data_IF_498801776075
#
_entry.id   IF_498801776075
#
_cell.length_a   1.000
_cell.length_b   1.000
_cell.length_c   1.000
_cell.angle_alpha   90.00
_cell.angle_beta   90.00
_cell.angle_gamma   90.00
#
_symmetry.space_group_name_H-M   'P 1'
#
loop_
_entity.id
_entity.type
_entity.pdbx_description
1 polymer ?
#
# COMPACT_ATOMS: atom_id res chain seq x y z
N UNK A 1 -16.07 19.08 -10.97
CA UNK A 1 -16.79 17.64 -11.96
C UNK A 1 -16.04 16.96 -11.80
N UNK A 2 -15.80 16.61 -10.12
CA UNK A 2 -14.40 15.45 -9.87
C UNK A 2 -15.32 14.27 -10.80
N UNK A 3 -14.94 13.40 -11.38
CA UNK A 3 -15.17 11.89 -11.99
C UNK A 3 -14.77 11.51 -10.88
N UNK A 4 -15.56 11.03 -9.67
CA UNK A 4 -15.36 10.21 -8.81
C UNK A 4 -15.52 8.62 -9.19
N UNK A 5 -14.25 8.32 -9.77
CA UNK A 5 -13.96 6.70 -10.05
C UNK A 5 -13.59 6.32 -8.39
N UNK A 6 -14.28 5.59 -7.86
CA UNK A 6 -14.59 4.72 -6.79
C UNK A 6 -13.32 3.90 -7.57
N UNK A 7 -12.55 3.26 -6.76
CA UNK A 7 -11.70 1.95 -7.20
C UNK A 7 -12.91 0.90 -7.44
N UNK A 8 -12.32 -0.32 -8.74
CA UNK A 8 -12.72 -1.56 -8.39
C UNK A 8 -12.02 -2.19 -7.03
N UNK A 9 -12.86 -3.09 -6.96
CA UNK A 9 -12.65 -3.90 -6.16
C UNK A 9 -11.26 -4.78 -6.64
N UNK A 10 -11.21 -5.18 -7.46
CA UNK A 10 -9.88 -5.50 -8.13
C UNK A 10 -8.09 -4.56 -7.82
N UNK A 11 -8.26 -3.58 -8.37
CA UNK A 11 -7.86 -2.10 -8.38
C UNK A 11 -7.33 -2.04 -7.03
N UNK A 12 -8.20 -1.50 -5.87
CA UNK A 12 -7.67 -1.79 -4.76
C UNK A 12 -7.07 -2.47 -4.22
N UNK A 13 -7.34 -3.72 -4.38
CA UNK A 13 -6.37 -5.31 -3.77
C UNK A 13 -5.00 -5.05 -4.19
N UNK A 14 -4.96 -5.02 -5.79
CA UNK A 14 -3.64 -4.60 -6.18
C UNK A 14 -2.89 -3.22 -5.70
N UNK A 15 -3.30 -2.28 -5.59
CA UNK A 15 -3.12 -0.74 -4.65
C UNK A 15 -2.38 -1.66 -3.07
N UNK A 16 -3.16 -2.12 -2.29
CA UNK A 16 -2.63 -2.88 -1.08
C UNK A 16 -1.83 -4.11 -1.35
N UNK A 17 -1.51 -4.78 -2.32
CA UNK A 17 -0.69 -5.71 -2.20
C UNK A 17 0.90 -5.11 -2.83
N UNK A 18 0.76 -3.51 -3.31
CA UNK A 18 1.80 -2.95 -3.86
C UNK A 18 1.99 -2.38 -2.80
N UNK A 19 1.76 -1.63 -2.03
CA UNK A 19 1.75 -0.91 -0.63
C UNK A 19 2.26 -2.04 0.14
N UNK A 20 1.81 -2.99 0.56
CA UNK A 20 2.87 -3.70 1.17
C UNK A 20 4.07 -4.50 1.07
N UNK A 21 4.35 -4.91 -0.65
CA UNK A 21 5.48 -5.15 -1.26
C UNK A 21 6.36 -3.50 -1.07
N UNK A 22 6.31 -2.70 -1.26
CA UNK A 22 7.04 -1.43 -0.77
C UNK A 22 7.58 -0.98 0.26
N UNK A 23 6.40 -1.66 1.46
CA UNK A 23 7.08 -1.92 2.64
C UNK A 23 7.95 -2.51 3.20
N UNK A 24 7.80 -4.10 2.96
CA UNK A 24 8.35 -5.24 2.83
C UNK A 24 10.08 -4.82 1.69
N UNK A 25 10.19 -4.07 1.18
CA UNK A 25 11.57 -3.64 0.12
C UNK A 25 11.86 -2.09 1.11
N UNK A 26 10.85 -1.65 1.74
CA UNK A 26 11.56 -0.64 2.54
C UNK A 26 12.29 -0.83 4.00
N UNK A 27 11.71 -2.61 4.36
CA UNK A 27 12.57 -2.66 5.38
C UNK A 27 13.68 -3.64 5.17
N UNK A 28 13.64 -4.19 3.86
CA UNK A 28 15.21 -5.39 3.59
C UNK A 28 15.93 -4.49 3.18
N UNK A 29 15.55 -3.18 2.00
CA UNK A 29 16.67 -2.50 1.11
C UNK A 29 17.24 -1.76 1.92
N UNK A 30 19.14 -1.63 2.05
CA UNK A 30 19.68 -0.56 2.60
C UNK A 30 20.04 0.42 1.59
N UNK A 31 19.72 0.93 0.63
CA UNK A 31 20.60 1.85 -0.53
C UNK A 31 19.38 3.22 0.01
N UNK A 32 20.26 3.99 0.64
CA UNK A 32 19.74 5.33 0.70
C UNK A 32 18.58 6.20 -0.27
N UNK A 33 18.95 6.53 -0.80
CA UNK A 33 18.11 6.92 -2.18
C UNK A 33 17.03 6.04 -2.39
N UNK A 34 17.32 4.36 -2.30
CA UNK A 34 15.78 3.69 -2.70
C UNK A 34 14.86 3.95 -1.39
N UNK A 35 15.36 4.06 -0.37
CA UNK A 35 14.58 4.49 0.79
C UNK A 35 13.82 5.53 0.66
N UNK A 36 14.41 6.55 0.01
CA UNK A 36 13.65 8.27 -0.13
C UNK A 36 12.87 8.10 -1.37
N UNK A 37 12.65 7.00 -2.17
CA UNK A 37 11.87 7.33 -2.98
C UNK A 37 10.93 6.18 -2.44
N UNK A 38 11.28 5.15 -1.43
CA UNK A 38 9.90 4.44 -1.23
C UNK A 38 9.23 5.28 -0.20
N UNK A 39 9.82 6.00 0.59
CA UNK A 39 8.75 6.85 1.15
C UNK A 39 7.86 7.86 0.47
N UNK A 40 8.61 8.71 -0.64
CA UNK A 40 7.03 8.99 -1.08
C UNK A 40 6.51 8.73 -1.87
N UNK A 41 6.80 7.47 -2.43
CA UNK A 41 5.71 6.13 -3.36
C UNK A 41 4.40 5.97 -2.22
N UNK A 42 5.09 5.31 -0.66
CA UNK A 42 4.42 5.22 0.54
C UNK A 42 3.37 6.20 0.95
N UNK A 43 4.14 7.52 0.79
CA UNK A 43 2.87 8.62 1.09
C UNK A 43 1.89 9.00 -0.05
N UNK A 44 1.98 8.57 -1.25
CA UNK A 44 1.25 9.37 -2.19
C UNK A 44 -0.02 8.08 -2.17
N UNK A 45 0.82 6.77 -2.19
CA UNK A 45 -0.26 5.65 -2.15
C UNK A 45 -1.47 5.79 -1.00
N UNK A 46 -0.90 5.89 -0.22
CA UNK A 46 -1.27 5.62 1.44
C UNK A 46 -2.29 7.09 1.21
N UNK A 47 -1.99 8.15 0.76
CA UNK A 47 -3.00 9.31 0.47
C UNK A 47 -4.44 8.90 -0.47
N UNK A 48 -4.13 8.30 -1.78
CA UNK A 48 -4.94 7.90 -3.01
C UNK A 48 -5.69 7.17 -2.03
N UNK A 49 -5.47 5.70 -1.39
CA UNK A 49 -6.45 4.82 -0.67
C UNK A 49 -7.09 5.85 0.51
N UNK A 50 -6.60 6.79 1.18
CA UNK A 50 -7.27 7.30 2.39
C UNK A 50 -8.36 7.94 1.50
N UNK A 51 -8.44 8.37 0.05
CA UNK A 51 -8.97 9.27 -0.57
C UNK A 51 -10.47 8.43 -1.15
N UNK A 52 -10.07 6.77 -1.11
CA UNK A 52 -11.38 5.83 -1.27
C UNK A 52 -11.48 5.66 -0.40
N UNK A 53 -11.71 5.87 1.05
CA UNK A 53 -11.96 5.50 1.89
C UNK A 53 -11.64 3.64 2.70
N UNK A 54 -10.98 3.30 1.84
CA UNK A 54 -10.21 2.10 2.25
C UNK A 54 -10.14 1.59 3.94
N UNK A 55 -10.15 1.68 4.70
CA UNK A 55 -10.25 1.13 5.90
C UNK A 55 -8.71 1.21 6.42
N UNK A 56 -8.32 1.78 7.01
CA UNK A 56 -6.89 1.82 7.82
C UNK A 56 -6.74 0.00 8.39
N UNK A 57 -7.42 -0.69 8.51
CA UNK A 57 -7.21 -2.08 9.61
C UNK A 57 -6.33 -2.69 7.91
N UNK A 58 -6.99 -2.63 6.51
CA UNK A 58 -6.47 -3.56 6.03
C UNK A 58 -5.03 -3.34 5.32
N UNK A 59 -4.40 -2.30 5.67
CA UNK A 59 -3.01 -1.21 5.45
C UNK A 59 -2.12 -2.09 6.60
N UNK A 60 -2.65 -2.45 7.85
CA UNK A 60 -1.65 -2.61 8.71
C UNK A 60 -2.00 -3.84 9.11
N UNK A 61 -2.64 -4.78 8.10
CA UNK A 61 -2.77 -6.13 8.72
C UNK A 61 -1.70 -6.86 7.58
N UNK A 62 -0.72 -7.40 8.31
CA UNK A 62 0.35 -8.58 7.40
C UNK A 62 -0.60 -9.27 6.63
N UNK A 63 0.00 -9.59 5.20
CA UNK A 63 -0.84 -10.78 4.48
C UNK A 63 -0.35 -11.81 5.22
N UNK A 64 -1.27 -12.56 5.46
CA UNK A 64 -1.61 -13.57 6.62
C UNK A 64 -0.14 -14.90 6.72
N UNK A 65 0.52 -14.50 7.65
CA UNK A 65 1.26 -15.46 8.31
C UNK A 65 0.87 -16.50 8.51
N UNK A 66 -0.59 -17.23 8.18
CA UNK A 66 -0.95 -18.34 9.03
C UNK A 66 -1.81 -19.01 7.82
N UNK A 67 -0.92 -20.34 7.59
CA UNK A 67 -1.42 -21.66 7.22
C UNK A 67 0.00 -22.32 7.46
N UNK A 68 -0.17 -22.75 8.62
CA UNK A 68 0.88 -23.84 9.35
C UNK A 68 0.33 -24.42 10.13
N UNK A 69 -0.88 -25.10 10.09
CA UNK A 69 -1.50 -25.70 11.25
C UNK A 69 -1.32 -27.53 10.19
#
# INVERSE_FOLDING_TARGET
>A
MTNGTWLTPEDERRLLESYHALLDLAESCRVPAVHAALRGALAELRVALDGQAVNLEDYYRPPGRGEAA
#
